data_IF_621840254009
#
_entry.id   IF_621840254009
#
_cell.length_a   1.000
_cell.length_b   1.000
_cell.length_c   1.000
_cell.angle_alpha   90.00
_cell.angle_beta   90.00
_cell.angle_gamma   90.00
#
_symmetry.space_group_name_H-M   'P 1'
#
loop_
_entity.id
_entity.type
_entity.pdbx_description
1 polymer ?
#
# COMPACT_ATOMS: atom_id res chain seq x y z
N UNK A 1 3.41 16.53 -13.96
CA UNK A 1 1.75 16.68 -13.48
C UNK A 1 1.28 17.25 -14.25
N UNK A 2 0.41 16.58 -15.89
CA UNK A 2 -0.63 17.04 -16.71
C UNK A 2 -0.92 15.30 -17.14
N UNK A 3 -2.18 15.42 -17.03
CA UNK A 3 -2.66 14.26 -17.50
C UNK A 3 -3.31 12.83 -16.89
N UNK A 4 -4.01 13.53 -15.76
CA UNK A 4 -4.92 12.55 -15.15
C UNK A 4 -5.83 12.60 -16.39
N UNK A 5 -5.58 11.24 -16.89
CA UNK A 5 -6.24 11.30 -18.34
C UNK A 5 -7.99 11.27 -17.46
N UNK A 6 -8.86 12.13 -17.97
CA UNK A 6 -10.44 11.92 -17.40
C UNK A 6 -10.85 10.81 -18.01
N UNK A 7 -11.56 9.92 -16.99
CA UNK A 7 -11.93 8.46 -16.87
C UNK A 7 -12.63 8.39 -17.83
N UNK A 8 -12.69 7.38 -18.78
CA UNK A 8 -13.48 7.55 -20.12
C UNK A 8 -14.77 6.65 -19.69
N UNK A 9 -15.11 6.43 -18.85
CA UNK A 9 -16.34 5.89 -18.06
C UNK A 9 -17.67 7.55 -18.15
N UNK A 10 -17.65 7.56 -19.46
CA UNK A 10 -19.49 8.77 -20.08
C UNK A 10 -19.95 7.81 -18.71
N UNK A 11 -21.24 8.85 -18.02
CA UNK A 11 -22.22 8.11 -17.73
C UNK A 11 -22.98 7.41 -18.39
N UNK A 12 -23.19 6.10 -18.47
CA UNK A 12 -24.15 5.21 -19.77
C UNK A 12 -25.50 5.85 -19.19
N UNK A 13 -26.29 6.48 -20.22
CA UNK A 13 -27.35 6.32 -20.22
C UNK A 13 -28.25 5.11 -20.87
N UNK A 14 -28.50 4.15 -20.11
CA UNK A 14 -29.36 2.88 -20.37
C UNK A 14 -30.53 2.92 -20.20
N UNK A 15 -31.31 2.17 -20.72
CA UNK A 15 -32.60 2.18 -19.75
C UNK A 15 -32.51 0.53 -19.03
N UNK A 16 -32.73 1.17 -17.26
CA UNK A 16 -32.83 -0.04 -16.27
C UNK A 16 -33.90 -0.32 -16.16
N UNK A 17 -33.88 -1.85 -15.99
CA UNK A 17 -34.62 -2.55 -15.58
C UNK A 17 -34.78 -2.65 -14.10
N UNK A 18 -36.18 -2.24 -13.79
CA UNK A 18 -36.11 -1.56 -12.48
C UNK A 18 -37.08 -2.90 -11.48
N UNK A 19 -36.29 -3.93 -10.68
CA UNK A 19 -36.78 -4.80 -9.48
C UNK A 19 -37.00 -4.51 -8.17
N UNK A 20 -38.17 -4.77 -7.89
CA UNK A 20 -38.61 -4.77 -6.29
C UNK A 20 -38.57 -5.74 -5.37
N UNK A 21 -37.89 -7.27 -5.94
CA UNK A 21 -38.32 -8.26 -5.05
C UNK A 21 -37.02 -8.96 -5.33
N UNK A 22 -36.93 -9.97 -4.47
CA UNK A 22 -35.28 -10.88 -4.61
C UNK A 22 -35.57 -11.68 -5.86
N UNK A 23 -37.15 -12.06 -6.03
CA UNK A 23 -37.49 -13.13 -7.49
C UNK A 23 -36.92 -12.46 -8.45
N UNK A 24 -37.44 -11.35 -9.01
CA UNK A 24 -37.45 -10.52 -9.45
C UNK A 24 -35.83 -10.41 -10.59
N UNK A 25 -35.27 -9.74 -8.92
CA UNK A 25 -33.50 -9.53 -9.28
C UNK A 25 -32.97 -10.82 -9.50
N UNK A 26 -33.06 -11.70 -9.14
CA UNK A 26 -32.77 -13.45 -9.69
C UNK A 26 -32.80 -13.44 -10.93
N UNK A 27 -33.78 -13.18 -11.31
CA UNK A 27 -34.40 -13.03 -13.02
C UNK A 27 -33.70 -12.68 -13.97
N UNK A 28 -33.82 -11.27 -13.33
CA UNK A 28 -32.65 -9.80 -13.83
C UNK A 28 -31.14 -10.41 -14.34
N UNK A 29 -30.91 -10.61 -12.87
CA UNK A 29 -29.17 -11.12 -13.10
C UNK A 29 -28.63 -12.44 -14.03
N UNK A 30 -29.95 -13.38 -14.33
CA UNK A 30 -29.61 -14.55 -15.94
C UNK A 30 -29.93 -13.74 -16.79
N UNK A 31 -30.54 -13.14 -17.35
CA UNK A 31 -30.89 -12.45 -18.70
C UNK A 31 -29.63 -11.27 -18.68
N UNK A 32 -28.95 -10.60 -17.21
CA UNK A 32 -28.06 -9.70 -17.60
C UNK A 32 -28.69 -8.24 -18.25
N UNK A 33 -27.87 -7.15 -18.74
CA UNK A 33 -28.19 -5.80 -18.68
C UNK A 33 -28.19 -4.57 -17.33
N UNK A 34 -28.71 -4.09 -17.85
CA UNK A 34 -28.48 -2.72 -16.94
C UNK A 34 -29.96 -3.06 -15.91
N UNK A 35 -29.23 -2.95 -14.54
CA UNK A 35 -30.62 -3.31 -13.62
C UNK A 35 -30.55 -2.55 -11.97
N UNK A 36 -31.69 -1.99 -12.30
CA UNK A 36 -31.76 -0.97 -10.84
C UNK A 36 -33.00 -1.73 -9.55
N UNK A 37 -32.15 -1.84 -8.42
CA UNK A 37 -32.61 -2.45 -7.64
C UNK A 37 -33.49 -1.26 -6.66
N UNK A 38 -34.58 -1.49 -6.23
CA UNK A 38 -35.50 -0.70 -4.93
C UNK A 38 -36.09 -1.68 -4.16
N UNK A 39 -35.00 -2.41 -3.71
CA UNK A 39 -35.19 -4.00 -2.93
C UNK A 39 -34.61 -3.78 -1.31
N UNK A 40 -35.39 -4.10 -0.53
CA UNK A 40 -34.27 -4.38 1.16
C UNK A 40 -34.74 -5.90 1.18
N UNK A 41 -33.45 -7.22 1.27
CA UNK A 41 -33.67 -8.36 1.73
C UNK A 41 -32.46 -8.94 2.50
N UNK A 42 -33.04 -9.68 3.20
CA UNK A 42 -32.01 -10.94 3.40
C UNK A 42 -32.05 -11.90 3.02
N UNK A 43 -30.57 -11.82 2.65
CA UNK A 43 -30.21 -13.28 1.78
C UNK A 43 -30.16 -14.63 2.44
N UNK A 44 -30.72 -15.76 1.79
CA UNK A 44 -30.81 -16.94 2.16
C UNK A 44 -29.26 -17.65 1.26
N UNK A 45 -29.25 -17.41 -0.19
CA UNK A 45 -28.24 -17.52 -0.63
C UNK A 45 -27.42 -16.42 -1.61
N UNK A 46 -26.15 -16.30 -1.74
CA UNK A 46 -25.28 -15.35 -2.56
C UNK A 46 -26.24 -15.33 -3.90
N UNK A 47 -26.38 -13.79 -4.45
CA UNK A 47 -26.54 -13.49 -5.88
C UNK A 47 -25.59 -13.49 -6.81
N UNK A 48 -25.93 -14.34 -7.89
CA UNK A 48 -24.65 -14.58 -8.81
C UNK A 48 -25.14 -13.80 -10.19
N UNK A 49 -23.80 -13.39 -10.64
CA UNK A 49 -24.10 -12.59 -11.78
C UNK A 49 -23.01 -13.15 -12.69
N UNK A 50 -23.96 -14.27 -13.70
CA UNK A 50 -23.26 -15.19 -14.80
C UNK A 50 -23.09 -14.73 -16.08
N UNK A 51 -23.72 -13.22 -16.62
CA UNK A 51 -24.19 -12.83 -17.87
C UNK A 51 -23.25 -11.56 -18.12
N UNK A 52 -22.00 -11.91 -18.63
CA UNK A 52 -20.97 -10.69 -19.19
C UNK A 52 -21.56 -9.02 -19.27
N UNK A 53 -21.52 -8.02 -18.95
CA UNK A 53 -21.76 -6.64 -19.33
C UNK A 53 -23.29 -6.73 -17.94
N UNK A 54 -23.38 -7.14 -17.39
CA UNK A 54 -24.42 -6.95 -16.53
C UNK A 54 -24.11 -5.89 -15.31
N UNK A 55 -25.24 -5.08 -15.01
CA UNK A 55 -24.92 -3.88 -14.42
C UNK A 55 -25.96 -3.70 -13.20
N UNK A 56 -25.31 -3.26 -11.85
CA UNK A 56 -26.52 -3.55 -10.65
C UNK A 56 -26.01 -2.67 -10.19
N UNK A 57 -27.39 -1.98 -9.79
CA UNK A 57 -27.64 -0.39 -8.91
C UNK A 57 -28.17 -0.59 -7.86
N UNK A 58 -28.31 -0.03 -6.62
CA UNK A 58 -29.46 0.65 -5.79
C UNK A 58 -29.64 -1.31 -5.04
N UNK A 59 -30.61 -1.21 -4.04
CA UNK A 59 -30.30 -2.01 -3.38
C UNK A 59 -29.94 -2.48 -2.10
N UNK A 60 -30.99 -3.03 -0.90
CA UNK A 60 -29.71 -3.24 0.52
C UNK A 60 -29.74 -5.04 0.75
N UNK A 61 -28.88 -5.19 0.88
CA UNK A 61 -28.71 -6.99 1.13
C UNK A 61 -28.38 -7.02 2.48
N UNK A 62 -28.12 -8.29 3.32
CA UNK A 62 -27.94 -8.50 4.54
C UNK A 62 -27.90 -9.90 4.49
N UNK A 63 -26.68 -10.63 4.75
CA UNK A 63 -26.59 -12.15 4.56
C UNK A 63 -25.48 -12.51 5.76
N UNK A 64 -25.73 -13.50 6.58
CA UNK A 64 -25.22 -13.96 7.77
C UNK A 64 -24.35 -14.30 7.76
N UNK A 65 -24.39 -14.99 6.76
CA UNK A 65 -23.19 -16.05 6.15
C UNK A 65 -22.52 -16.03 4.93
N UNK A 66 -21.40 -16.68 4.49
CA UNK A 66 -20.85 -16.40 3.20
C UNK A 66 -21.04 -15.05 1.87
N UNK A 67 -20.71 -15.01 0.88
CA UNK A 67 -20.97 -14.33 -0.21
C UNK A 67 -22.10 -13.56 -0.11
N UNK A 68 -22.61 -12.09 -0.46
CA UNK A 68 -23.56 -11.73 -1.09
C UNK A 68 -23.47 -11.64 -2.40
N UNK A 69 -22.65 -11.54 -3.04
CA UNK A 69 -22.45 -11.23 -4.32
C UNK A 69 -21.50 -12.16 -4.76
N UNK A 70 -21.65 -12.86 -5.98
CA UNK A 70 -20.37 -13.80 -6.92
C UNK A 70 -21.12 -13.56 -8.11
N UNK A 71 -19.53 -13.27 -8.62
CA UNK A 71 -19.05 -12.83 -10.29
C UNK A 71 -18.21 -13.90 -10.68
N UNK A 72 -18.24 -14.67 -11.81
CA UNK A 72 -17.33 -15.12 -12.76
C UNK A 72 -17.60 -15.33 -14.27
N UNK A 73 -17.41 -13.89 -14.67
CA UNK A 73 -17.80 -13.32 -15.88
C UNK A 73 -16.98 -12.11 -16.06
N UNK A 74 -17.00 -11.57 -16.80
CA UNK A 74 -16.11 -10.19 -17.45
C UNK A 74 -17.14 -9.27 -17.65
N UNK A 75 -16.71 -7.83 -17.23
CA UNK A 75 -17.52 -6.91 -17.93
C UNK A 75 -19.21 -6.59 -16.42
N UNK A 76 -18.54 -6.70 -15.54
CA UNK A 76 -19.56 -6.73 -14.11
C UNK A 76 -19.59 -5.32 -13.82
N UNK A 77 -21.01 -5.04 -13.37
CA UNK A 77 -20.68 -3.47 -12.52
C UNK A 77 -21.34 -3.58 -11.50
N UNK A 78 -21.36 -3.50 -10.61
CA UNK A 78 -21.72 -3.93 -8.93
C UNK A 78 -21.92 -1.98 -8.18
N UNK A 79 -22.87 -1.00 -8.85
CA UNK A 79 -23.10 0.37 -8.17
C UNK A 79 -24.13 0.33 -7.13
N UNK A 80 -23.47 1.77 -6.51
CA UNK A 80 -24.88 1.84 -5.24
C UNK A 80 -25.37 1.12 -4.24
N UNK A 81 -24.80 -0.27 -4.42
CA UNK A 81 -25.11 -1.25 -3.60
C UNK A 81 -25.13 -1.05 -1.56
N UNK A 82 -25.57 -1.28 -0.93
CA UNK A 82 -25.52 -1.22 1.02
C UNK A 82 -25.78 -3.24 0.86
N UNK A 83 -24.78 -3.36 1.78
CA UNK A 83 -24.40 -4.70 2.04
C UNK A 83 -23.87 -4.49 3.45
N UNK A 84 -24.55 -5.46 4.47
CA UNK A 84 -24.32 -5.71 5.42
C UNK A 84 -24.01 -7.61 5.87
N UNK A 85 -22.83 -7.40 6.53
CA UNK A 85 -22.67 -9.18 6.97
C UNK A 85 -22.54 -9.58 8.25
N UNK A 86 -22.76 -10.60 8.86
CA UNK A 86 -23.11 -11.07 9.87
C UNK A 86 -21.86 -11.05 11.23
N UNK A 87 -21.27 -10.08 11.09
CA UNK A 87 -20.44 -9.72 12.04
C UNK A 87 -20.49 -9.14 13.13
N UNK A 88 -22.38 -8.77 13.38
CA UNK A 88 -22.93 -8.50 14.78
C UNK A 88 -23.10 -9.61 15.47
N UNK A 89 -23.72 -10.41 14.55
CA UNK A 89 -24.44 -11.51 15.46
C UNK A 89 -23.41 -13.02 15.65
N UNK A 90 -22.52 -12.74 14.98
CA UNK A 90 -21.05 -13.60 15.01
C UNK A 90 -19.50 -12.46 15.05
N UNK A 91 -19.36 -12.05 15.93
CA UNK A 91 -17.88 -11.76 15.99
C UNK A 91 -16.89 -12.84 15.52
N UNK A 92 -16.99 -13.30 14.91
CA UNK A 92 -15.55 -14.92 14.25
C UNK A 92 -15.30 -14.22 12.70
N UNK A 93 -14.19 -14.26 13.01
CA UNK A 93 -13.74 -14.80 11.34
C UNK A 93 -13.88 -15.94 10.59
N UNK A 94 -14.39 -15.44 9.44
CA UNK A 94 -15.27 -16.19 8.53
C UNK A 94 -14.79 -16.05 6.87
N UNK A 95 -13.59 -16.90 6.63
CA UNK A 95 -13.04 -16.67 5.30
C UNK A 95 -13.78 -17.05 4.36
N UNK A 96 -14.82 -17.23 4.17
CA UNK A 96 -16.24 -17.78 3.40
C UNK A 96 -16.67 -16.41 3.34
N UNK A 97 -17.32 -15.36 4.08
CA UNK A 97 -17.83 -14.63 4.24
C UNK A 97 -17.17 -13.10 3.51
N UNK A 98 -17.39 -13.21 2.06
CA UNK A 98 -17.01 -12.62 1.10
C UNK A 98 -17.93 -11.77 0.50
N UNK A 99 -17.80 -10.15 0.87
CA UNK A 99 -19.54 -9.88 0.90
C UNK A 99 -19.35 -9.66 -0.63
N UNK A 100 -18.82 -9.21 -1.40
CA UNK A 100 -18.63 -8.83 -2.66
C UNK A 100 -17.64 -9.93 -3.37
N UNK A 101 -17.63 -11.14 -3.82
CA UNK A 101 -16.30 -12.06 -4.48
C UNK A 101 -16.60 -11.96 -6.20
N UNK A 102 -15.86 -11.56 -6.45
CA UNK A 102 -15.47 -11.46 -8.12
C UNK A 102 -14.41 -11.83 -8.43
N UNK A 103 -14.50 -13.66 -9.07
CA UNK A 103 -13.42 -14.83 -8.92
C UNK A 103 -13.12 -15.03 -10.83
N UNK A 104 -12.18 -14.90 -11.27
CA UNK A 104 -11.63 -15.47 -12.35
C UNK A 104 -10.70 -16.64 -11.87
N UNK A 105 -10.07 -17.33 -12.90
CA UNK A 105 -8.65 -18.05 -13.01
C UNK A 105 -7.62 -17.16 -13.61
N UNK A 106 -6.66 -18.12 -13.49
CA UNK A 106 -5.25 -17.86 -13.56
C UNK A 106 -5.23 -17.85 -15.59
N UNK A 107 -5.92 -18.80 -16.27
CA UNK A 107 -6.53 -19.23 -17.10
C UNK A 107 -7.18 -18.38 -17.97
N UNK A 108 -8.27 -17.34 -17.18
CA UNK A 108 -9.24 -16.78 -17.37
C UNK A 108 -9.90 -16.11 -16.46
N UNK A 109 -8.87 -15.09 -16.33
CA UNK A 109 -9.25 -13.46 -15.35
C UNK A 109 -10.68 -13.50 -16.02
N UNK A 110 -11.31 -12.23 -15.20
CA UNK A 110 -12.28 -11.55 -15.32
C UNK A 110 -11.54 -9.96 -15.96
N UNK A 111 -12.09 -9.52 -16.77
CA UNK A 111 -11.82 -8.29 -17.26
C UNK A 111 -12.61 -7.20 -17.25
N UNK A 112 -12.50 -6.18 -16.79
CA UNK A 112 -13.54 -4.67 -16.97
C UNK A 112 -14.75 -5.50 -15.76
N UNK A 113 -13.99 -5.53 -14.49
CA UNK A 113 -14.96 -5.78 -13.20
C UNK A 113 -14.60 -4.11 -12.46
N UNK A 114 -16.28 -3.51 -12.60
CA UNK A 114 -16.27 -2.38 -11.58
C UNK A 114 -17.05 -2.81 -10.43
N UNK A 115 -16.50 -1.86 -9.34
CA UNK A 115 -17.58 -2.09 -8.11
C UNK A 115 -17.35 -0.93 -7.41
N UNK A 116 -18.66 -0.02 -7.65
CA UNK A 116 -18.39 0.89 -7.61
C UNK A 116 -19.68 2.11 -5.94
N UNK A 117 -19.36 3.10 -5.19
CA UNK A 117 -19.80 3.68 -4.63
C UNK A 117 -21.15 2.75 -3.85
N UNK A 118 -20.48 1.54 -3.31
CA UNK A 118 -21.15 0.54 -2.73
C UNK A 118 -20.59 1.15 -1.10
N UNK A 119 -21.61 0.60 0.05
CA UNK A 119 -21.66 0.96 1.60
C UNK A 119 -21.53 -0.71 1.80
N UNK A 120 -20.21 -1.22 2.70
CA UNK A 120 -20.12 -2.60 2.65
C UNK A 120 -20.00 -2.08 3.95
N UNK A 121 -20.54 -3.19 4.83
CA UNK A 121 -20.42 -3.43 6.52
C UNK A 121 -20.60 -4.66 7.12
N UNK A 122 -20.35 -4.59 8.43
CA UNK A 122 -20.30 -5.78 9.39
C UNK A 122 -19.80 -7.28 8.66
N UNK A 123 -18.74 -7.31 8.11
CA UNK A 123 -18.10 -8.73 7.24
C UNK A 123 -17.28 -9.06 8.38
N UNK A 124 -17.48 -10.84 8.56
CA UNK A 124 -16.80 -11.89 9.13
C UNK A 124 -15.46 -11.70 8.55
N UNK A 125 -15.49 -11.35 7.44
CA UNK A 125 -13.77 -11.78 6.18
C UNK A 125 -13.54 -10.40 5.23
N UNK A 126 -14.16 -10.91 3.88
CA UNK A 126 -13.49 -9.44 3.13
C UNK A 126 -14.91 -8.95 2.97
N UNK A 127 -14.50 -7.21 2.49
CA UNK A 127 -16.02 -6.68 1.53
C UNK A 127 -15.89 -7.13 0.45
N UNK A 128 -14.63 -6.40 -0.40
CA UNK A 128 -14.53 -6.51 -1.52
C UNK A 128 -13.62 -7.61 -1.99
N UNK A 129 -13.64 -8.56 -2.26
CA UNK A 129 -12.58 -10.03 -3.35
C UNK A 129 -12.45 -9.68 -4.21
N UNK A 130 -11.27 -9.64 -4.89
CA UNK A 130 -10.88 -9.60 -6.66
C UNK A 130 -10.02 -10.53 -6.84
N UNK A 131 -9.88 -12.05 -7.32
CA UNK A 131 -9.38 -12.71 -7.44
C UNK A 131 -9.41 -13.00 -8.64
N UNK A 132 -8.14 -13.48 -9.23
CA UNK A 132 -7.59 -13.24 -10.95
C UNK A 132 -8.55 -11.95 -11.94
N UNK A 133 -8.27 -11.25 -11.04
CA UNK A 133 -9.14 -10.33 -12.51
C UNK A 133 -7.94 -8.75 -12.64
N UNK A 134 -8.21 -8.99 -14.12
CA UNK A 134 -7.38 -7.70 -15.00
C UNK A 134 -8.51 -6.63 -15.44
N UNK A 135 -7.88 -5.59 -15.95
CA UNK A 135 -8.46 -4.05 -16.16
C UNK A 135 -9.65 -3.66 -15.50
N UNK A 136 -9.75 -4.10 -13.74
CA UNK A 136 -10.65 -3.59 -12.91
C UNK A 136 -10.98 -2.64 -11.90
N UNK A 137 -11.78 -2.15 -11.17
CA UNK A 137 -11.85 -0.79 -10.74
C UNK A 137 -13.08 -1.19 -9.08
N UNK A 138 -12.12 -0.70 -8.23
CA UNK A 138 -12.95 -0.64 -6.78
C UNK A 138 -12.63 0.93 -6.61
N UNK A 139 -13.88 1.68 -6.60
CA UNK A 139 -13.80 3.24 -6.52
C UNK A 139 -14.87 3.86 -5.43
N UNK A 140 -14.64 4.73 -4.65
CA UNK A 140 -15.65 5.50 -3.99
C UNK A 140 -16.77 4.05 -2.84
N UNK A 141 -16.06 3.31 -2.55
CA UNK A 141 -16.28 2.27 -1.72
C UNK A 141 -16.51 2.77 0.07
N UNK A 142 -17.12 2.25 0.45
CA UNK A 142 -17.12 2.45 2.01
C UNK A 142 -17.28 1.16 2.70
N UNK A 143 -15.90 0.85 3.22
CA UNK A 143 -16.07 -0.45 3.86
C UNK A 143 -15.74 -0.37 5.46
N UNK A 144 -16.72 -1.08 6.38
CA UNK A 144 -16.03 -0.97 7.84
C UNK A 144 -16.94 -2.11 8.42
N UNK A 145 -16.22 -2.11 9.80
CA UNK A 145 -16.71 -3.60 10.61
C UNK A 145 -16.52 -4.23 10.09
N UNK A 146 -15.09 -5.08 10.12
CA UNK A 146 -14.68 -6.31 9.13
C UNK A 146 -13.69 -7.02 10.00
N UNK A 147 -13.96 -8.40 9.98
CA UNK A 147 -13.19 -8.99 10.44
C UNK A 147 -11.35 -10.01 9.63
N UNK A 148 -11.40 -9.32 8.78
CA UNK A 148 -10.25 -9.76 7.56
C UNK A 148 -10.08 -8.45 6.49
N UNK A 149 -10.26 -7.96 5.36
CA UNK A 149 -10.41 -7.11 4.72
C UNK A 149 -10.97 -6.36 4.11
N UNK A 150 -10.58 -4.97 3.47
CA UNK A 150 -11.93 -4.20 3.35
C UNK A 150 -11.85 -4.32 1.73
N UNK A 151 -10.87 -4.47 1.00
CA UNK A 151 -10.77 -4.42 -0.28
C UNK A 151 -9.29 -5.54 -0.50
N UNK A 152 -8.84 -6.73 -1.23
CA UNK A 152 -8.41 -7.58 -1.20
C UNK A 152 -8.68 -7.77 -2.75
N UNK A 153 -7.17 -7.95 -3.54
CA UNK A 153 -6.90 -8.06 -4.85
C UNK A 153 -5.82 -8.84 -4.80
N UNK A 154 -6.29 -9.83 -5.24
CA UNK A 154 -5.43 -11.28 -5.60
C UNK A 154 -4.95 -11.67 -6.47
N UNK A 155 -4.04 -11.67 -7.43
CA UNK A 155 -3.42 -11.95 -8.56
C UNK A 155 -4.27 -11.42 -9.55
N UNK A 156 -4.53 -9.89 -9.05
CA UNK A 156 -4.83 -8.75 -10.29
C UNK A 156 -3.45 -8.10 -10.93
N UNK A 157 -4.15 -7.59 -12.42
CA UNK A 157 -3.08 -6.92 -13.06
C UNK A 157 -3.86 -5.42 -13.81
N UNK A 158 -3.68 -4.56 -13.59
CA UNK A 158 -4.04 -3.22 -13.93
C UNK A 158 -5.38 -2.62 -12.91
N UNK A 159 -5.32 -3.43 -11.32
CA UNK A 159 -6.46 -3.15 -11.03
C UNK A 159 -6.44 -2.06 -10.03
N UNK A 160 -7.42 -0.94 -9.85
CA UNK A 160 -7.50 0.46 -9.42
C UNK A 160 -8.61 0.27 -8.36
N UNK A 161 -7.29 0.67 -6.88
CA UNK A 161 -8.35 0.90 -5.81
C UNK A 161 -8.48 2.47 -5.95
N UNK A 162 -9.59 2.73 -5.88
CA UNK A 162 -9.80 4.47 -5.78
C UNK A 162 -10.50 5.19 -4.87
N UNK A 163 -10.27 6.60 -3.97
CA UNK A 163 -11.14 7.43 -3.22
C UNK A 163 -12.25 6.11 -2.17
N UNK A 164 -11.57 5.31 -1.68
CA UNK A 164 -12.78 4.43 -1.16
C UNK A 164 -12.18 4.88 0.47
N UNK A 165 -13.12 4.17 1.64
CA UNK A 165 -12.64 4.74 2.61
C UNK A 165 -13.25 3.10 3.54
N UNK A 166 -11.82 2.64 4.03
CA UNK A 166 -12.03 1.58 5.07
C UNK A 166 -11.55 1.97 6.07
N UNK A 167 -12.78 1.05 7.39
CA UNK A 167 -12.19 1.35 8.83
C UNK A 167 -12.59 0.40 9.98
N UNK A 168 -12.03 -0.01 10.75
CA UNK A 168 -12.19 -0.58 11.72
C UNK A 168 -11.82 -2.55 11.25
N UNK A 169 -10.48 -3.14 11.27
CA UNK A 169 -10.26 -3.98 11.21
C UNK A 169 -9.74 -4.60 12.54
N UNK A 170 -10.29 -4.82 13.52
CA UNK A 170 -9.47 -5.34 14.29
C UNK A 170 -9.24 -6.55 14.80
N UNK A 171 -8.29 -7.00 15.53
CA UNK A 171 -7.45 -8.16 15.48
C UNK A 171 -8.29 -9.12 16.37
N UNK A 172 -8.96 -10.23 15.61
CA UNK A 172 -9.88 -10.74 17.16
C UNK A 172 -9.00 -12.19 17.45
N UNK A 173 -9.18 -13.17 18.17
CA UNK A 173 -8.68 -14.48 18.60
C UNK A 173 -9.02 -15.35 17.29
N UNK A 174 -7.59 -15.95 17.05
CA UNK A 174 -7.57 -16.72 15.76
C UNK A 174 -7.54 -16.57 14.11
N UNK A 175 -7.80 -14.67 14.32
CA UNK A 175 -7.21 -13.67 13.02
C UNK A 175 -5.68 -13.22 13.42
N UNK A 176 -4.65 -13.37 12.24
CA UNK A 176 -3.56 -13.35 12.60
C UNK A 176 -3.41 -12.01 12.05
N UNK A 177 -3.63 -11.40 10.87
CA UNK A 177 -3.49 -10.60 10.33
C UNK A 177 -5.01 -9.61 9.61
N UNK A 178 -5.39 -8.42 9.78
CA UNK A 178 -6.16 -7.76 9.04
C UNK A 178 -5.72 -6.85 8.11
N UNK A 179 -6.30 -6.01 7.04
CA UNK A 179 -6.19 -5.19 5.78
C UNK A 179 -6.71 -4.05 5.70
N UNK A 180 -6.70 -2.80 5.37
CA UNK A 180 -7.29 -2.51 4.79
C UNK A 180 -7.68 -2.40 3.28
N UNK A 181 -6.69 -2.20 2.32
CA UNK A 181 -6.16 -2.61 1.22
C UNK A 181 -5.68 -3.58 1.38
N UNK A 182 -5.12 -4.69 0.19
CA UNK A 182 -4.48 -5.68 0.44
C UNK A 182 -3.90 -5.79 -1.52
N UNK A 183 -3.14 -6.09 -1.89
CA UNK A 183 -2.68 -6.09 -3.32
C UNK A 183 -1.67 -7.32 -3.30
N UNK A 184 -2.05 -8.93 -3.35
CA UNK A 184 -1.46 -9.90 -3.13
C UNK A 184 -1.83 -10.92 -4.13
N UNK A 185 -0.80 -11.82 -4.26
CA UNK A 185 -0.99 -13.41 -5.05
C UNK A 185 -1.81 -13.98 -4.38
N UNK A 186 -2.34 -15.43 -4.83
CA UNK A 186 -3.54 -15.85 -4.80
C UNK A 186 -2.22 -17.37 -4.30
N UNK A 187 -1.29 -17.59 -5.38
CA UNK A 187 -0.64 -19.17 -5.21
C UNK A 187 1.24 -19.21 -4.74
N UNK A 188 1.81 -17.87 -4.02
CA UNK A 188 2.81 -17.65 -4.10
C UNK A 188 4.00 -18.01 -5.05
N UNK A 189 3.28 -17.68 -6.25
CA UNK A 189 4.50 -17.50 -7.39
C UNK A 189 4.10 -16.51 -7.99
N UNK A 190 5.54 -16.48 -9.13
CA UNK A 190 5.71 -15.60 -9.82
C UNK A 190 4.27 -15.06 -10.64
N UNK A 191 3.85 -16.17 -11.25
CA UNK A 191 2.35 -16.26 -12.70
C UNK A 191 1.15 -15.66 -11.29
N UNK A 192 0.97 -15.91 -10.42
CA UNK A 192 0.00 -15.52 -9.57
C UNK A 192 0.27 -14.25 -8.72
N UNK A 193 1.25 -13.60 -9.24
CA UNK A 193 1.33 -11.86 -8.17
C UNK A 193 0.86 -10.77 -9.43
N UNK A 194 0.62 -10.49 -7.80
CA UNK A 194 -0.31 -9.31 -8.93
C UNK A 194 0.64 -8.11 -9.42
N UNK A 195 0.07 -7.31 -10.52
CA UNK A 195 0.92 -6.75 -11.21
C UNK A 195 0.00 -4.96 -11.62
N UNK A 196 1.38 -3.86 -11.84
CA UNK A 196 0.68 -2.97 -12.29
C UNK A 196 -0.32 -1.97 -11.66
N UNK A 197 -0.58 -2.47 -10.40
CA UNK A 197 -2.48 -2.21 -9.91
C UNK A 197 -1.98 -0.55 -8.80
N UNK A 198 -3.17 0.05 -8.64
CA UNK A 198 -3.09 1.46 -8.26
C UNK A 198 -4.11 1.23 -6.69
N UNK A 199 -3.34 1.65 -5.55
CA UNK A 199 -4.25 2.25 -4.52
C UNK A 199 -4.27 3.79 -4.52
N UNK A 200 -4.99 4.30 -4.85
CA UNK A 200 -4.31 6.17 -5.00
C UNK A 200 -5.92 6.53 -4.26
N UNK A 201 -5.48 7.47 -3.83
CA UNK A 201 -6.68 8.78 -2.78
C UNK A 201 -7.58 7.96 -1.87
N UNK A 202 -7.20 6.91 -1.28
CA UNK A 202 -8.40 6.17 -0.24
C UNK A 202 -7.52 6.68 1.59
N UNK A 203 -9.00 6.75 1.87
CA UNK A 203 -8.81 6.65 3.34
C UNK A 203 -8.71 5.22 4.05
N UNK A 204 -7.86 4.86 4.57
CA UNK A 204 -7.81 3.83 5.25
C UNK A 204 -7.39 3.97 6.77
N UNK A 205 -8.24 3.87 8.29
CA UNK A 205 -8.24 3.93 8.97
C UNK A 205 -8.38 2.49 10.40
N UNK A 206 -7.40 2.85 11.42
CA UNK A 206 -8.31 1.43 12.63
C UNK A 206 -8.14 0.15 11.76
N UNK A 207 -7.05 -0.08 11.27
CA UNK A 207 -6.13 -1.57 11.10
C UNK A 207 -5.40 -2.05 11.99
N UNK A 208 -5.70 -3.25 12.25
CA UNK A 208 -4.99 -3.37 13.43
C UNK A 208 -3.66 -4.72 12.84
N UNK A 209 -3.20 -4.43 11.64
CA UNK A 209 -2.20 -5.35 10.85
C UNK A 209 -1.27 -4.35 10.06
N UNK A 210 -2.03 -4.56 9.28
CA UNK A 210 -1.25 -3.49 7.47
C UNK A 210 -2.53 -2.73 7.25
N UNK A 211 -2.52 -1.23 6.63
CA UNK A 211 -3.26 -0.21 6.16
C UNK A 211 -3.51 -0.78 5.12
N UNK A 212 -2.07 -0.59 4.04
CA UNK A 212 -2.24 -0.77 2.80
C UNK A 212 -0.92 -1.81 2.91
N UNK A 213 -1.40 -2.97 1.69
CA UNK A 213 -0.25 -3.96 1.75
C UNK A 213 -0.11 -4.36 0.24
N UNK A 214 1.19 -4.73 0.18
CA UNK A 214 1.46 -5.55 -0.75
C UNK A 214 2.21 -7.01 -0.47
N UNK A 215 2.16 -8.50 -0.61
CA UNK A 215 2.96 -9.36 -1.11
C UNK A 215 3.24 -9.63 -2.29
N UNK A 216 4.39 -9.06 -2.29
CA UNK A 216 5.36 -9.65 -4.01
C UNK A 216 4.83 -8.85 -5.11
N UNK A 217 4.31 -8.06 -4.70
CA UNK A 217 3.64 -7.25 -6.05
C UNK A 217 4.53 -6.52 -6.68
N UNK A 218 4.29 -6.34 -8.06
CA UNK A 218 5.19 -5.71 -9.38
C UNK A 218 4.46 -4.71 -9.84
N UNK A 219 5.29 -3.87 -9.70
CA UNK A 219 4.86 -2.38 -10.37
C UNK A 219 3.41 -1.07 -9.33
N UNK A 220 3.66 -1.81 -8.20
CA UNK A 220 2.15 -1.44 -7.57
C UNK A 220 2.76 0.09 -6.88
N UNK A 221 1.36 0.79 -7.47
CA UNK A 221 1.79 2.26 -6.85
C UNK A 221 0.61 2.52 -5.73
N UNK A 222 1.17 2.93 -4.58
CA UNK A 222 -0.01 3.40 -3.81
C UNK A 222 0.33 5.15 -3.47
N UNK A 223 -0.29 5.74 -3.77
CA UNK A 223 -0.32 7.15 -4.14
C UNK A 223 -1.42 8.34 -3.25
N UNK A 224 -1.39 9.19 -2.42
CA UNK A 224 -2.37 10.50 -2.27
C UNK A 224 -3.24 9.50 -1.06
N UNK A 225 -2.94 8.51 -0.75
CA UNK A 225 -4.21 7.92 0.68
C UNK A 225 -3.35 8.62 2.17
N UNK A 226 -4.42 8.24 2.57
CA UNK A 226 -4.66 9.08 4.16
C UNK A 226 -4.59 7.69 5.14
N UNK A 227 -3.57 7.60 5.68
CA UNK A 227 -3.67 5.99 6.54
C UNK A 227 -3.65 6.37 7.75
N UNK A 228 -4.39 6.34 8.81
CA UNK A 228 -4.36 6.87 9.93
C UNK A 228 -5.01 5.37 11.08
N UNK A 229 -4.17 5.34 12.25
CA UNK A 229 -4.70 4.36 13.50
C UNK A 229 -4.38 2.83 13.13
N UNK A 230 -3.44 2.58 11.98
CA UNK A 230 -2.86 1.19 11.41
C UNK A 230 -1.83 0.71 12.41
N UNK A 231 -1.58 -0.30 12.69
CA UNK A 231 -0.55 -1.27 12.93
C UNK A 231 1.14 -0.56 12.40
N UNK A 232 0.70 -0.93 10.95
CA UNK A 232 1.46 -0.54 10.02
C UNK A 232 0.91 0.13 8.90
N UNK A 233 1.44 0.99 8.33
CA UNK A 233 1.11 2.19 7.36
C UNK A 233 0.88 1.43 6.05
N UNK A 234 2.17 1.40 5.14
CA UNK A 234 2.20 1.15 3.71
C UNK A 234 3.51 -0.43 3.90
N UNK A 235 2.57 -1.55 3.53
CA UNK A 235 3.82 -2.83 3.53
C UNK A 235 4.09 -3.05 2.28
N UNK A 236 5.16 -3.31 2.14
CA UNK A 236 5.83 -3.73 0.67
C UNK A 236 6.81 -4.90 1.31
N UNK A 237 6.17 -6.02 1.55
CA UNK A 237 6.65 -7.04 1.82
C UNK A 237 6.46 -8.64 1.04
N UNK A 238 7.16 -9.73 1.39
CA UNK A 238 7.14 -10.90 0.90
C UNK A 238 5.67 -11.52 1.74
N UNK A 239 5.50 -11.27 2.84
CA UNK A 239 4.47 -12.25 3.36
C UNK A 239 4.68 -13.26 4.12
N UNK A 240 4.61 -14.50 3.23
CA UNK A 240 4.46 -15.65 4.36
C UNK A 240 6.02 -16.37 3.39
N UNK A 241 6.72 -17.46 4.26
CA UNK A 241 7.89 -18.24 3.68
C UNK A 241 7.62 -19.12 2.46
N UNK A 242 6.74 -19.40 1.99
CA UNK A 242 6.52 -20.20 1.02
C UNK A 242 6.38 -19.36 -0.46
N UNK A 243 6.21 -18.16 -0.22
CA UNK A 243 6.05 -17.04 -1.42
C UNK A 243 7.56 -16.84 -1.97
N UNK A 244 7.65 -16.68 -3.15
CA UNK A 244 8.79 -17.05 -4.11
C UNK A 244 8.76 -15.23 -4.86
N UNK A 245 8.27 -14.44 -4.94
CA UNK A 245 8.39 -12.92 -5.26
C UNK A 245 8.26 -12.30 -4.00
N UNK A 246 9.44 -11.05 -4.20
CA UNK A 246 9.74 -9.78 -3.66
C UNK A 246 8.97 -8.68 -4.43
N UNK A 247 8.46 -8.01 -3.80
CA UNK A 247 7.56 -6.71 -4.01
C UNK A 247 8.65 -5.75 -4.63
N UNK A 248 8.54 -5.96 -6.47
CA UNK A 248 9.73 -4.95 -7.61
C UNK A 248 9.18 -3.86 -8.09
N UNK A 249 9.25 -2.81 -8.74
CA UNK A 249 9.47 -1.83 -9.46
C UNK A 249 7.82 -1.01 -8.00
N UNK A 250 7.91 -0.70 -7.27
CA UNK A 250 6.91 -0.59 -6.42
C UNK A 250 7.09 1.22 -6.07
N UNK A 251 6.04 2.09 -5.94
CA UNK A 251 5.76 3.50 -6.09
C UNK A 251 4.80 3.38 -4.55
N UNK A 252 5.41 4.28 -3.87
CA UNK A 252 4.19 4.67 -2.35
C UNK A 252 4.85 6.31 -2.04
N UNK A 253 3.95 6.74 -2.71
CA UNK A 253 3.84 8.20 -2.86
C UNK A 253 2.92 9.47 -2.25
N UNK A 254 3.40 10.49 -1.85
CA UNK A 254 2.81 11.63 -1.53
C UNK A 254 1.58 11.19 -0.56
N UNK A 255 1.75 10.01 0.28
CA UNK A 255 0.33 9.89 0.80
C UNK A 255 0.86 10.49 2.50
N UNK A 256 -0.29 10.46 3.26
CA UNK A 256 -0.35 10.95 4.63
C UNK A 256 -0.11 9.72 5.68
N UNK A 257 0.39 9.14 6.46
CA UNK A 257 0.57 8.00 7.06
C UNK A 257 0.44 8.47 8.67
N UNK A 258 -0.21 8.35 9.47
CA UNK A 258 0.05 8.52 11.02
C UNK A 258 -0.64 7.60 11.84
N UNK A 259 -0.05 7.38 13.19
CA UNK A 259 -0.15 6.07 14.09
C UNK A 259 -1.03 6.44 15.31
N UNK A 260 -1.36 8.04 15.08
CA UNK A 260 -2.88 8.49 15.70
C UNK A 260 -4.02 7.46 15.79
N UNK A 261 -4.44 6.96 17.12
CA UNK A 261 -5.39 6.38 17.02
C UNK A 261 -5.51 4.78 17.26
N UNK A 262 -4.47 4.27 16.69
CA UNK A 262 -4.03 3.22 17.06
C UNK A 262 -4.54 2.39 18.49
N UNK A 263 -4.78 0.83 17.87
CA UNK A 263 -5.54 0.12 18.99
C UNK A 263 -4.59 -1.19 19.47
N UNK A 264 -3.50 -1.55 18.47
CA UNK A 264 -2.46 -2.30 18.76
C UNK A 264 -0.78 -1.87 19.16
N UNK A 265 -0.12 -2.28 19.15
CA UNK A 265 1.42 -2.28 19.61
C UNK A 265 1.72 -1.80 17.96
N UNK A 266 2.79 -0.96 17.93
CA UNK A 266 3.11 -0.37 16.90
C UNK A 266 4.26 -0.44 16.19
N UNK A 267 3.90 -0.78 14.81
CA UNK A 267 5.22 -1.30 13.72
C UNK A 267 5.59 -0.19 12.94
N UNK A 268 5.66 0.16 11.76
CA UNK A 268 6.03 1.06 10.78
C UNK A 268 5.42 1.48 10.05
N UNK A 269 5.80 3.08 9.85
CA UNK A 269 5.22 3.67 8.48
C UNK A 269 5.27 3.34 7.85
N UNK A 270 5.91 2.65 6.78
CA UNK A 270 6.58 2.16 5.60
C UNK A 270 7.67 0.94 5.87
N UNK A 271 7.02 -0.18 5.54
CA UNK A 271 8.26 -1.35 5.00
C UNK A 271 8.64 -1.63 3.69
N UNK A 272 9.49 -1.93 3.68
CA UNK A 272 10.15 -2.98 2.15
C UNK A 272 10.91 -4.08 2.54
N UNK A 273 10.52 -4.97 2.01
CA UNK A 273 11.30 -6.10 2.44
C UNK A 273 11.63 -7.45 1.43
N UNK A 274 12.43 -8.09 1.02
CA UNK A 274 13.07 -8.77 -0.66
C UNK A 274 13.00 -10.49 0.29
N UNK A 275 13.26 -10.93 -1.12
CA UNK A 275 14.43 -12.21 -0.37
C UNK A 275 15.42 -12.79 -1.21
N UNK A 276 15.82 -13.47 -0.55
CA UNK A 276 17.55 -14.28 -0.74
C UNK A 276 17.46 -14.50 -2.57
N UNK A 277 18.23 -13.98 -3.12
CA UNK A 277 18.29 -14.00 -4.59
C UNK A 277 17.34 -12.92 -5.26
N UNK A 278 16.37 -12.50 -4.68
CA UNK A 278 15.04 -11.88 -5.39
C UNK A 278 15.05 -10.59 -4.62
N UNK A 279 15.51 -9.25 -4.86
CA UNK A 279 15.78 -8.07 -4.31
C UNK A 279 14.09 -7.30 -4.39
N UNK A 280 13.68 -6.71 -3.11
CA UNK A 280 12.36 -5.88 -3.66
C UNK A 280 13.30 -4.17 -3.90
N UNK A 281 12.66 -3.72 -4.34
CA UNK A 281 12.89 -2.63 -4.96
C UNK A 281 11.31 -1.45 -5.05
N UNK A 282 11.57 -0.20 -4.99
CA UNK A 282 10.97 0.60 -4.56
C UNK A 282 11.45 2.21 -5.03
N UNK A 283 10.42 3.29 -5.27
CA UNK A 283 10.10 4.28 -4.83
C UNK A 283 9.49 5.06 -3.83
N UNK A 284 10.09 6.04 -3.20
CA UNK A 284 9.63 6.07 -1.49
C UNK A 284 9.55 7.48 -1.37
N UNK A 285 8.81 8.33 -1.60
CA UNK A 285 8.82 9.51 -1.88
C UNK A 285 7.80 10.72 -1.72
N UNK A 286 7.96 12.14 -1.33
CA UNK A 286 6.63 12.91 -1.20
C UNK A 286 6.01 12.46 0.29
N UNK A 287 6.14 11.25 0.90
CA UNK A 287 5.24 11.16 2.23
C UNK A 287 5.32 11.82 3.68
N UNK A 288 4.33 11.66 4.49
CA UNK A 288 4.33 12.98 5.65
C UNK A 288 3.76 11.32 6.17
N UNK A 289 4.60 10.90 7.13
CA UNK A 289 4.14 9.88 8.33
C UNK A 289 4.86 10.96 9.60
N UNK A 290 4.07 10.73 10.61
CA UNK A 290 3.79 10.83 11.79
C UNK A 290 3.35 9.85 13.14
N UNK A 291 3.97 9.98 14.07
CA UNK A 291 3.69 9.39 15.41
C UNK A 291 4.13 7.38 15.18
N UNK A 292 4.53 7.77 14.18
CA UNK A 292 5.30 5.87 14.27
C UNK A 292 6.96 6.23 14.77
N UNK A 293 7.27 5.87 15.79
CA UNK A 293 8.97 4.82 16.40
C UNK A 293 9.60 4.72 15.36
N UNK A 294 9.09 4.46 14.44
CA UNK A 294 9.77 3.93 13.05
C UNK A 294 9.02 4.33 12.08
N UNK A 295 9.10 5.45 11.14
CA UNK A 295 8.79 6.02 9.86
C UNK A 295 9.11 4.75 9.30
N UNK A 296 10.10 4.69 8.97
CA UNK A 296 10.53 3.75 7.94
C UNK A 296 11.16 2.12 8.36
N UNK A 297 11.13 0.93 7.52
CA UNK A 297 12.20 0.23 8.08
C UNK A 297 12.24 -0.82 6.52
N UNK A 298 13.73 -0.67 6.47
CA UNK A 298 14.23 -1.39 5.03
C UNK A 298 14.85 -2.99 5.57
N UNK A 299 13.86 -4.15 5.52
CA UNK A 299 14.23 -5.13 5.34
C UNK A 299 15.59 -5.98 4.88
N UNK A 300 15.40 -6.77 4.73
CA UNK A 300 16.40 -7.44 4.58
C UNK A 300 16.47 -7.43 2.89
N UNK A 301 17.49 -7.52 1.80
CA UNK A 301 17.75 -7.63 0.41
C UNK A 301 17.14 -7.07 -0.15
N UNK A 302 17.54 -5.76 -0.12
CA UNK A 302 16.73 -4.51 -0.90
C UNK A 302 17.95 -4.22 -2.17
N UNK A 303 16.91 -3.77 -3.39
CA UNK A 303 17.76 -3.87 -4.73
C UNK A 303 17.89 -2.32 -5.22
N UNK A 304 16.89 -1.84 -5.63
CA UNK A 304 16.73 -0.03 -6.04
C UNK A 304 15.87 0.19 -5.26
N UNK A 305 16.42 1.06 -4.57
CA UNK A 305 15.44 2.18 -3.25
C UNK A 305 16.23 3.41 -3.66
N UNK A 306 14.63 4.48 -4.00
CA UNK A 306 14.60 5.60 -3.84
C UNK A 306 13.67 6.53 -2.81
N UNK A 307 14.56 6.85 -2.05
CA UNK A 307 13.36 7.80 -1.18
C UNK A 307 13.49 9.15 -1.18
N UNK A 308 13.07 10.46 -1.54
CA UNK A 308 12.95 11.41 -1.30
C UNK A 308 11.67 12.26 -0.83
N UNK A 309 12.18 13.10 -0.17
CA UNK A 309 11.18 14.62 0.18
C UNK A 309 9.74 14.22 0.92
N UNK A 310 10.12 13.08 1.73
CA UNK A 310 9.50 12.33 2.72
C UNK A 310 9.76 13.59 4.10
N UNK A 311 8.84 13.93 4.86
CA UNK A 311 8.78 13.99 6.48
C UNK A 311 10.00 13.97 7.62
N UNK A 312 10.38 12.67 7.01
CA UNK A 312 11.25 11.75 7.94
C UNK A 312 12.33 11.76 6.57
N UNK A 313 13.38 11.91 7.20
CA UNK A 313 14.66 11.39 6.49
C UNK A 313 15.06 9.49 6.47
N UNK A 314 15.70 9.31 5.54
CA UNK A 314 15.96 7.56 5.27
C UNK A 314 16.95 7.34 6.50
N UNK A 315 18.28 8.26 6.82
CA UNK A 315 19.20 7.83 7.91
C UNK A 315 18.29 9.36 9.00
N UNK A 316 18.33 9.15 10.11
CA UNK A 316 17.92 10.35 11.11
C UNK A 316 19.25 10.88 11.37
N UNK A 317 19.66 11.85 11.73
CA UNK A 317 21.10 12.52 12.25
C UNK A 317 21.76 11.37 12.96
N UNK A 318 22.83 10.91 12.52
CA UNK A 318 23.13 9.99 13.55
C UNK A 318 25.13 9.99 13.53
N UNK A 319 25.21 9.66 14.70
CA UNK A 319 27.08 9.53 14.58
C UNK A 319 27.57 9.54 13.74
N UNK A 320 28.45 10.27 13.34
CA UNK A 320 29.73 10.04 11.98
C UNK A 320 30.77 9.69 12.44
N UNK A 321 31.43 8.91 12.15
CA UNK A 321 32.39 7.97 12.87
C UNK A 321 33.75 8.60 12.24
N UNK A 322 34.78 9.36 12.90
CA UNK A 322 35.96 9.61 12.13
C UNK A 322 37.21 8.48 12.25
N UNK A 323 37.84 8.58 11.20
CA UNK A 323 38.64 7.20 11.00
C UNK A 323 40.51 8.31 11.10
N UNK A 324 40.86 8.16 12.09
CA UNK A 324 42.41 8.84 12.09
C UNK A 324 42.55 9.44 13.42
N UNK A 325 44.15 9.96 13.33
CA UNK A 325 44.59 9.65 14.59
C UNK A 325 44.32 11.62 15.16
N UNK A 326 44.56 12.67 13.93
CA UNK A 326 44.85 13.92 13.69
C UNK A 326 44.34 14.56 14.43
N UNK A 327 42.98 14.57 14.60
CA UNK A 327 41.73 15.29 14.71
C UNK A 327 40.60 14.61 16.08
N UNK A 328 40.05 15.26 16.74
CA UNK A 328 39.11 14.72 17.83
C UNK A 328 37.60 15.76 17.36
N UNK A 329 36.74 15.28 17.35
CA UNK A 329 35.02 15.66 17.25
C UNK A 329 34.97 16.90 18.71
N UNK A 330 34.66 17.97 18.18
CA UNK A 330 34.37 19.18 19.24
C UNK A 330 33.35 18.27 20.32
N UNK A 331 33.08 17.67 21.28
CA UNK A 331 31.96 16.98 22.63
C UNK A 331 31.16 18.30 22.59
N UNK A 332 30.91 19.47 22.46
CA UNK A 332 30.28 20.06 22.29
C UNK A 332 29.13 20.31 20.98
N UNK A 333 29.65 19.77 20.03
CA UNK A 333 28.84 19.85 18.92
C UNK A 333 29.19 18.66 17.89
N UNK A 334 28.77 17.24 18.25
CA UNK A 334 29.47 16.04 17.52
C UNK A 334 28.98 15.78 16.31
N UNK A 335 30.10 15.52 15.24
CA UNK A 335 29.60 15.35 13.93
C UNK A 335 28.80 14.40 13.51
N UNK A 336 27.10 14.76 12.66
CA UNK A 336 26.54 13.83 12.33
C UNK A 336 26.18 14.06 11.17
N UNK A 337 25.66 13.01 10.62
CA UNK A 337 25.11 13.06 8.64
C UNK A 337 23.51 12.40 9.52
N UNK A 338 22.88 12.66 8.08
CA UNK A 338 22.10 12.38 7.60
C UNK A 338 21.50 12.32 6.32
N UNK A 339 20.52 11.08 5.95
CA UNK A 339 20.22 10.99 4.67
C UNK A 339 18.95 11.00 4.38
N UNK A 340 18.79 12.07 3.48
CA UNK A 340 17.16 11.97 2.72
C UNK A 340 17.64 12.20 1.07
N UNK A 341 16.78 10.86 0.88
CA UNK A 341 17.04 10.26 -0.39
C UNK A 341 18.71 10.11 -0.97
N UNK A 342 18.28 11.36 -2.14
CA UNK A 342 19.96 11.06 -2.93
C UNK A 342 20.76 12.12 -1.89
N UNK A 343 20.68 13.29 -1.31
CA UNK A 343 21.12 13.80 -0.42
C UNK A 343 21.92 13.66 1.00
N UNK A 344 22.79 13.93 0.97
CA UNK A 344 23.66 13.27 2.41
C UNK A 344 23.50 14.74 3.17
N UNK A 345 23.76 15.35 4.41
CA UNK A 345 23.46 16.40 4.92
C UNK A 345 24.20 16.21 6.23
N UNK A 346 25.82 16.93 6.27
CA UNK A 346 26.68 16.96 7.96
C UNK A 346 26.62 18.23 8.27
N UNK A 347 26.42 17.63 9.57
CA UNK A 347 26.68 18.81 10.86
C UNK A 347 27.48 18.30 11.96
N UNK A 348 28.32 19.47 12.52
CA UNK A 348 29.09 19.31 13.76
C UNK A 348 30.31 20.19 13.94
N UNK A 349 31.24 20.01 14.68
CA UNK A 349 33.19 20.28 14.78
C UNK A 349 34.03 19.28 14.24
N UNK A 350 34.74 19.70 14.35
CA UNK A 350 36.37 19.06 14.07
C UNK A 350 37.29 19.88 14.77
N UNK A 351 37.86 19.18 15.92
CA UNK A 351 39.07 20.20 15.90
C UNK A 351 40.69 19.16 15.85
N UNK A 352 41.56 20.20 15.04
CA UNK A 352 42.86 19.46 14.45
C UNK A 352 42.84 20.62 13.25
N UNK A 353 43.88 20.21 13.14
CA UNK A 353 44.79 20.62 11.17
C UNK A 353 45.11 19.39 10.59
N UNK A 354 44.14 19.89 9.30
CA UNK A 354 44.58 18.92 7.69
C UNK A 354 43.31 18.14 7.66
N UNK A 355 43.07 17.05 6.65
CA UNK A 355 42.09 16.81 5.60
C UNK A 355 41.87 15.39 6.21
N UNK A 356 40.46 15.26 6.92
CA UNK A 356 39.81 13.59 7.41
C UNK A 356 39.29 13.21 6.10
N UNK A 357 39.13 11.66 7.00
CA UNK A 357 38.47 10.92 6.08
C UNK A 357 36.79 10.42 6.93
N UNK A 358 35.63 10.57 6.65
CA UNK A 358 34.50 9.74 7.19
C UNK A 358 33.93 9.37 7.01
N UNK A 359 33.61 7.63 6.87
CA UNK A 359 32.82 6.88 6.11
C UNK A 359 31.63 7.46 6.42
N UNK A 360 30.38 7.43 5.55
CA UNK A 360 28.92 6.97 5.53
C UNK A 360 28.52 6.01 5.21
N UNK A 361 28.31 5.41 6.87
CA UNK A 361 27.90 3.86 6.00
C UNK A 361 26.28 3.75 5.64
N UNK A 362 26.73 3.33 4.14
CA UNK A 362 25.54 2.86 3.13
C UNK A 362 24.47 2.10 3.75
N UNK A 363 22.93 2.74 3.94
CA UNK A 363 22.07 1.79 4.38
C UNK A 363 21.86 0.23 3.84
N UNK A 364 22.97 0.31 2.13
CA UNK A 364 22.76 -0.94 1.64
C UNK A 364 23.98 -1.68 1.01
N UNK A 365 25.15 -1.13 1.92
CA UNK A 365 26.42 -1.85 1.58
C UNK A 365 27.13 -1.15 0.27
N UNK A 366 26.51 -0.33 -0.50
CA UNK A 366 26.75 0.27 -1.56
C UNK A 366 27.38 1.90 -1.56
N UNK A 367 28.98 1.72 -1.95
CA UNK A 367 29.30 3.34 -1.00
C UNK A 367 28.47 4.13 -1.69
N UNK A 368 28.02 5.62 -1.40
CA UNK A 368 27.89 6.84 -1.61
C UNK A 368 28.66 7.47 -2.38
N UNK A 369 28.67 7.97 -4.04
CA UNK A 369 30.02 8.81 -4.58
C UNK A 369 29.10 10.07 -4.84
N UNK A 370 30.29 10.62 -4.06
CA UNK A 370 29.54 12.64 -4.70
C UNK A 370 30.48 12.80 -5.01
N UNK A 371 30.15 13.97 -6.25
CA UNK A 371 31.02 14.91 -7.00
C UNK A 371 30.97 16.08 -6.82
N UNK A 372 32.36 16.28 -6.13
CA UNK A 372 33.03 17.44 -5.63
C UNK A 372 31.98 18.72 -5.76
N UNK A 373 31.86 19.53 -4.24
CA UNK A 373 30.98 20.35 -4.62
C UNK A 373 31.47 22.00 -3.50
N UNK A 374 32.83 21.50 -3.25
CA UNK A 374 33.33 23.00 -2.64
C UNK A 374 34.97 22.42 -2.71
N UNK A 375 35.62 23.59 -2.95
CA UNK A 375 37.32 22.99 -3.12
C UNK A 375 37.74 22.79 -1.76
N UNK A 376 37.20 21.81 -0.72
CA UNK A 376 37.19 21.46 0.65
C UNK A 376 36.68 20.62 1.11
N UNK A 377 35.73 19.57 0.01
CA UNK A 377 35.16 18.14 -0.13
C UNK A 377 35.55 17.49 -0.84
N UNK A 378 35.79 16.23 -0.56
CA UNK A 378 35.89 14.96 -2.10
C UNK A 378 35.13 13.70 -1.20
N UNK A 379 34.19 13.17 -1.88
CA UNK A 379 33.57 11.63 -1.31
C UNK A 379 33.81 10.99 -2.35
N UNK A 380 34.38 9.69 -2.24
CA UNK A 380 35.06 8.78 -2.64
C UNK A 380 34.11 7.17 -2.73
N UNK A 381 34.44 6.95 -3.81
CA UNK A 381 33.54 5.59 -4.32
C UNK A 381 33.48 4.48 -3.30
N UNK A 382 34.21 4.85 -2.11
CA UNK A 382 34.38 3.41 -0.80
C UNK A 382 33.80 4.40 0.28
N UNK A 383 32.85 5.46 -0.24
CA UNK A 383 31.92 6.19 1.58
C UNK A 383 32.98 7.09 1.99
N UNK A 384 34.58 6.83 1.78
CA UNK A 384 34.99 8.02 2.48
C UNK A 384 34.69 9.46 1.93
N UNK A 385 34.48 10.43 2.98
CA UNK A 385 34.14 11.70 2.56
C UNK A 385 35.77 12.40 3.24
N UNK A 386 36.74 12.75 2.55
CA UNK A 386 37.89 14.04 2.49
C UNK A 386 37.27 15.63 2.81
N UNK A 387 37.76 15.89 3.60
CA UNK A 387 37.61 17.48 4.06
C UNK A 387 39.24 17.94 3.49
N UNK A 388 39.73 19.27 2.29
CA UNK A 388 41.05 19.89 2.24
C UNK A 388 40.40 21.42 3.34
N UNK A 389 41.24 21.71 4.17
CA UNK A 389 41.02 22.60 4.73
C UNK A 389 42.14 24.05 4.06
N UNK A 390 41.00 25.12 4.37
CA UNK A 390 42.16 26.45 4.59
C UNK A 390 40.87 26.98 5.56
N UNK A 391 41.31 27.12 6.93
CA UNK A 391 40.61 27.86 8.25
C UNK A 391 39.27 26.65 9.05
N UNK A 392 39.81 26.63 10.26
CA UNK A 392 38.48 26.21 11.03
C UNK A 392 37.17 26.90 11.06
N UNK A 393 36.44 26.13 9.99
CA UNK A 393 34.76 26.72 9.67
C UNK A 393 33.72 25.96 10.78
N UNK A 394 32.48 26.03 11.23
CA UNK A 394 31.68 25.30 11.40
C UNK A 394 30.91 24.87 10.28
N UNK A 395 31.16 23.22 9.99
CA UNK A 395 31.05 22.56 8.86
C UNK A 395 29.10 22.46 9.37
N UNK A 396 28.68 23.28 8.37
CA UNK A 396 27.24 23.52 8.22
C UNK A 396 27.12 23.54 6.80
N UNK A 397 26.87 22.44 6.21
CA UNK A 397 27.02 22.14 4.84
C UNK A 397 25.74 21.23 4.55
N UNK A 398 24.78 21.53 3.48
CA UNK A 398 23.46 20.76 2.53
C UNK A 398 24.44 20.15 1.41
N UNK A 399 24.55 19.16 1.42
CA UNK A 399 25.15 18.14 0.12
C UNK A 399 24.52 17.12 -0.27
N UNK A 400 24.47 17.38 -1.91
CA UNK A 400 23.84 16.65 -3.00
C UNK A 400 24.96 15.00 -2.88
N UNK A 401 24.18 13.84 -2.57
CA UNK A 401 25.07 12.74 -3.55
C UNK A 401 24.00 12.69 -4.51
N UNK A 402 24.27 12.14 -5.18
CA UNK A 402 23.69 11.22 -6.27
C UNK A 402 24.10 10.38 -6.44
N UNK A 403 23.45 8.89 -6.13
CA UNK A 403 23.75 7.95 -5.90
C UNK A 403 23.46 6.99 -7.51
#
# INVERSE_FOLDING_TARGET
MSGCAESPFLPHRGVYTTVTNEAELRAALRNGGDISADLTVELSAPLEVSVPGTRVRGGRYRIESGPAWVGTVSDIELGELRIEGGRRGAPVYDKEQRLVHLVGTEAAPLAGVVVQDCRIGESRGDAVRLEWCVDSQVRGVVARGLLYAGVMVISGERVVVEGCTVTDAPLTPGVVNTYGIAVTDYANTEQARSRDCAVVGNTVSLIDWEGIDTHGGDGILVAGNTVQGCARGVALVVGNETRTTAPTRCTVTGNSISARGMRVAQREGIVLGGLPGRAASAVVSGNRIDGYRRPYLWGDYIGELVVSGNNHPMIPWSALDLTGSDFSEDPRDPLRYMVDGGEARLRGAVVGEGSYVGRIPSPHGRPLVATRVSDALVVFPDGAVRVSEEDVLPVVGTWRVRA
#
